data_IF_823452726471
#
_entry.id   IF_823452726471
#
_cell.length_a   1.000
_cell.length_b   1.000
_cell.length_c   1.000
_cell.angle_alpha   90.00
_cell.angle_beta   90.00
_cell.angle_gamma   90.00
#
_symmetry.space_group_name_H-M   'P 1'
#
loop_
_entity.id
_entity.type
_entity.pdbx_description
1 polymer ?
#
# COMPACT_ATOMS: atom_id res chain seq x y z
N UNK A 1 -1.87 6.96 27.14
CA UNK A 1 -1.94 5.49 26.65
C UNK A 1 -1.27 5.01 25.12
N UNK A 2 -0.99 3.85 25.31
CA UNK A 2 -0.01 3.32 24.04
C UNK A 2 -0.83 3.55 23.12
N UNK A 3 0.09 3.97 21.75
CA UNK A 3 -0.01 3.12 20.37
C UNK A 3 -0.72 2.35 19.73
N UNK A 4 -1.83 1.62 20.04
CA UNK A 4 -2.22 -0.09 19.64
C UNK A 4 -2.26 0.26 18.10
N UNK A 5 -2.21 1.43 17.61
CA UNK A 5 -2.60 1.53 15.79
C UNK A 5 -1.17 1.10 14.42
N UNK A 6 -0.15 1.58 15.39
CA UNK A 6 1.30 1.34 14.79
C UNK A 6 1.52 -0.09 14.37
N UNK A 7 1.31 -1.03 15.14
CA UNK A 7 1.73 -2.73 14.96
C UNK A 7 0.41 -2.95 13.92
N UNK A 8 -0.56 -2.58 13.31
CA UNK A 8 -1.52 -3.71 12.76
C UNK A 8 -1.23 -3.40 11.33
N UNK A 9 -1.23 -1.71 10.82
CA UNK A 9 -0.80 -1.35 9.80
C UNK A 9 0.38 -1.75 8.95
N UNK A 10 1.45 -1.74 9.89
CA UNK A 10 2.88 -2.40 9.06
C UNK A 10 3.02 -3.17 9.05
N UNK A 11 2.48 -4.24 9.88
CA UNK A 11 2.19 -5.99 9.89
C UNK A 11 1.03 -5.84 8.30
N UNK A 12 0.14 -5.22 8.00
CA UNK A 12 -0.29 -5.57 7.02
C UNK A 12 0.43 -5.13 5.80
N UNK A 13 0.86 -3.70 5.82
CA UNK A 13 1.94 -3.58 4.54
C UNK A 13 3.15 -4.62 4.04
N UNK A 14 3.57 -4.93 5.41
CA UNK A 14 4.41 -6.24 5.13
C UNK A 14 3.69 -7.24 4.15
N UNK A 15 2.51 -7.72 5.14
CA UNK A 15 2.38 -8.58 4.43
C UNK A 15 1.57 -8.51 3.30
N UNK A 16 1.11 -7.25 2.19
CA UNK A 16 1.25 -7.38 1.24
C UNK A 16 2.72 -7.25 0.47
N UNK A 17 3.24 -6.98 0.96
CA UNK A 17 4.84 -6.62 0.16
C UNK A 17 5.55 -7.95 0.17
N UNK A 18 5.42 -9.08 1.02
CA UNK A 18 5.78 -9.86 0.91
C UNK A 18 4.83 -11.18 -0.12
N UNK A 19 3.85 -10.46 -0.53
CA UNK A 19 2.58 -11.13 -1.61
C UNK A 19 3.29 -10.74 -2.66
N UNK A 20 3.42 -9.53 -3.08
CA UNK A 20 4.07 -8.73 -4.30
C UNK A 20 4.86 -9.36 -4.62
N UNK A 21 6.04 -9.67 -4.10
CA UNK A 21 7.50 -10.23 -4.13
C UNK A 21 7.37 -11.37 -4.02
N UNK A 22 6.49 -12.55 -3.87
CA UNK A 22 6.20 -14.27 -4.15
C UNK A 22 5.29 -14.07 -5.16
N UNK A 23 4.55 -12.93 -5.74
CA UNK A 23 3.76 -13.23 -6.61
C UNK A 23 4.16 -13.05 -8.05
N UNK A 24 3.92 -13.72 -9.05
CA UNK A 24 3.93 -13.68 -10.37
C UNK A 24 3.56 -13.64 -11.40
N UNK A 25 2.37 -12.58 -10.38
CA UNK A 25 1.00 -11.78 -11.38
C UNK A 25 1.10 -10.61 -11.20
N UNK A 26 2.26 -9.69 -10.34
CA UNK A 26 1.96 -8.80 -10.31
C UNK A 26 3.76 -8.61 -11.48
N UNK A 27 4.15 -8.04 -12.35
CA UNK A 27 4.80 -7.79 -13.28
C UNK A 27 5.68 -6.87 -13.48
N UNK A 28 6.72 -6.39 -13.81
CA UNK A 28 7.17 -4.77 -14.68
C UNK A 28 6.83 -4.55 -15.63
N UNK A 29 6.06 -5.32 -16.31
CA UNK A 29 5.44 -5.21 -17.59
C UNK A 29 4.24 -4.82 -18.41
N UNK A 30 4.12 -3.59 -16.82
CA UNK A 30 2.82 -3.15 -16.75
C UNK A 30 2.69 -1.71 -17.86
N UNK A 31 1.67 -1.19 -18.02
CA UNK A 31 1.41 0.07 -18.68
C UNK A 31 1.04 1.03 -18.22
N UNK A 32 0.81 2.11 -17.84
CA UNK A 32 0.34 3.26 -17.44
C UNK A 32 -0.98 3.33 -18.25
N UNK A 33 -2.36 3.95 -17.80
CA UNK A 33 -3.34 4.97 -18.45
C UNK A 33 -2.99 5.66 -20.06
N UNK A 34 -1.77 5.68 -19.59
CA UNK A 34 -1.46 6.89 -21.06
C UNK A 34 -0.80 5.85 -21.95
N UNK A 35 -0.82 4.68 -22.02
CA UNK A 35 0.45 3.48 -22.83
C UNK A 35 1.57 3.56 -22.44
N UNK A 36 2.37 4.26 -21.40
CA UNK A 36 3.56 4.51 -20.97
C UNK A 36 4.18 3.72 -19.99
N UNK A 37 5.41 2.90 -20.31
CA UNK A 37 5.93 1.21 -19.84
C UNK A 37 5.92 1.70 -18.46
N UNK A 38 5.10 0.85 -17.53
CA UNK A 38 5.43 1.08 -15.90
C UNK A 38 5.92 0.02 -15.18
N UNK A 39 7.07 -0.16 -14.34
CA UNK A 39 7.47 -1.08 -13.89
C UNK A 39 6.63 -1.25 -12.51
N UNK A 40 5.33 -1.86 -12.66
CA UNK A 40 4.34 -2.18 -11.97
C UNK A 40 4.63 -2.62 -10.75
N UNK A 41 5.42 -3.91 -10.81
CA UNK A 41 6.29 -4.92 -9.29
C UNK A 41 6.98 -3.49 -8.47
N UNK A 42 7.95 -3.17 -9.40
CA UNK A 42 8.82 -2.41 -8.69
C UNK A 42 8.36 -0.89 -7.73
N UNK A 43 7.49 -0.54 -8.92
CA UNK A 43 6.77 0.76 -7.79
C UNK A 43 5.61 0.26 -6.82
N UNK A 44 5.06 -0.76 -6.90
CA UNK A 44 4.39 -1.14 -6.12
C UNK A 44 5.13 -1.85 -4.77
N UNK A 45 6.34 -2.17 -4.94
CA UNK A 45 7.31 -2.78 -3.77
C UNK A 45 7.36 -1.58 -2.94
N UNK A 46 7.89 -0.14 -4.00
CA UNK A 46 8.51 1.25 -3.19
C UNK A 46 7.24 1.74 -2.71
N UNK A 47 5.88 1.85 -3.00
CA UNK A 47 4.84 2.46 -2.51
C UNK A 47 4.22 1.45 -1.34
N UNK A 48 4.40 0.37 -0.94
CA UNK A 48 3.90 -0.54 0.53
C UNK A 48 4.77 0.14 1.27
N UNK A 49 6.42 -0.32 0.82
CA UNK A 49 7.24 0.45 2.04
C UNK A 49 7.30 2.08 2.69
N UNK A 50 6.49 2.82 1.35
CA UNK A 50 6.39 4.16 1.90
C UNK A 50 5.27 4.33 2.71
N UNK A 51 4.32 2.74 2.37
CA UNK A 51 3.23 3.27 3.25
C UNK A 51 3.31 2.48 4.48
N UNK A 52 3.80 1.27 4.83
CA UNK A 52 4.87 0.95 6.05
C UNK A 52 5.31 2.00 6.72
N UNK A 53 6.29 2.58 6.17
CA UNK A 53 6.89 4.00 7.07
C UNK A 53 6.06 4.62 7.22
N UNK A 54 5.57 5.44 6.74
CA UNK A 54 4.76 6.78 6.81
C UNK A 54 3.70 6.38 6.91
N UNK A 55 3.10 5.25 7.17
CA UNK A 55 1.61 5.51 7.58
C UNK A 55 1.09 6.72 8.85
N UNK A 56 1.81 6.40 9.74
CA UNK A 56 1.55 7.36 11.35
C UNK A 56 2.79 8.70 11.29
N UNK A 57 2.89 9.10 9.97
CA UNK A 57 3.57 10.42 9.87
C UNK A 57 2.40 11.33 9.26
N UNK A 58 2.06 12.46 9.78
CA UNK A 58 0.87 13.16 9.30
C UNK A 58 1.63 14.16 8.48
N UNK A 59 2.91 13.99 8.67
CA UNK A 59 3.27 15.25 7.26
C UNK A 59 3.34 14.67 6.17
N UNK A 60 3.68 13.51 6.22
CA UNK A 60 3.83 12.71 4.88
C UNK A 60 2.08 12.42 4.13
N UNK A 61 1.02 12.78 4.61
CA UNK A 61 0.01 12.85 3.91
C UNK A 61 -0.36 12.33 2.56
N UNK A 62 0.29 13.41 1.90
CA UNK A 62 0.24 13.59 0.51
C UNK A 62 0.69 12.56 -0.04
N UNK A 63 1.42 11.92 0.42
CA UNK A 63 2.59 10.73 -0.53
C UNK A 63 2.18 9.37 0.02
N UNK A 64 1.11 9.15 1.58
CA UNK A 64 0.89 8.24 1.77
C UNK A 64 -0.69 7.62 0.99
N UNK A 65 -1.62 9.06 0.95
CA UNK A 65 -2.77 8.64 0.09
C UNK A 65 -2.52 8.50 -1.44
N UNK A 66 -1.10 8.91 -2.13
CA UNK A 66 -1.02 8.73 -3.44
C UNK A 66 -0.08 7.17 -3.37
N UNK A 67 0.05 7.04 -2.36
CA UNK A 67 0.78 5.43 -2.17
C UNK A 67 -0.38 4.24 -2.71
N UNK A 68 -1.63 4.78 -1.64
CA UNK A 68 -2.67 3.88 -1.20
C UNK A 68 -3.39 3.91 -2.49
N UNK A 69 -3.15 4.83 -3.04
CA UNK A 69 -4.57 5.33 -4.55
C UNK A 69 -3.52 4.03 -5.60
N UNK A 70 -2.13 4.14 -5.51
CA UNK A 70 -1.92 2.98 -6.53
C UNK A 70 -1.74 1.87 -6.03
N UNK A 71 -1.67 1.21 -4.83
CA UNK A 71 -2.27 -0.16 -4.41
C UNK A 71 -3.50 -0.43 -4.51
N UNK A 72 -4.54 -0.24 -4.47
CA UNK A 72 -5.79 0.16 -4.75
C UNK A 72 -5.95 -0.20 -6.24
N UNK A 73 -5.36 0.77 -7.30
CA UNK A 73 -6.13 0.90 -8.62
C UNK A 73 -5.02 -0.44 -9.05
N UNK A 74 -3.72 -1.02 -8.61
CA UNK A 74 -3.02 -1.99 -8.66
C UNK A 74 -2.94 -3.37 -8.45
N UNK A 75 -3.51 -3.66 -7.26
CA UNK A 75 -3.41 -4.66 -6.97
C UNK A 75 -4.68 -5.30 -6.88
N UNK A 76 -5.34 -6.54 -6.89
CA UNK A 76 -6.63 -7.32 -6.72
C UNK A 76 -7.01 -7.16 -5.54
N UNK A 77 -8.36 -6.48 -6.02
CA UNK A 77 -9.26 -6.56 -4.70
C UNK A 77 -9.07 -7.47 -3.57
N UNK A 78 -8.53 -8.56 -3.63
CA UNK A 78 -9.36 -9.82 -3.54
C UNK A 78 -7.55 -10.00 -2.42
N UNK A 79 -7.07 -9.08 -2.53
CA UNK A 79 -5.84 -8.89 -2.03
C UNK A 79 -6.03 -7.96 -0.65
N UNK A 80 -7.07 -7.09 -0.69
CA UNK A 80 -6.75 -5.66 -0.26
C UNK A 80 -8.08 -6.01 1.14
N UNK A 81 -7.74 -7.24 1.48
CA UNK A 81 -9.16 -7.53 2.91
C UNK A 81 -8.78 -7.01 4.10
N UNK A 82 -8.98 -5.76 4.29
CA UNK A 82 -8.84 -5.51 5.61
C UNK A 82 -10.00 -5.90 6.90
N UNK A 83 -9.38 -5.66 8.30
CA UNK A 83 -9.94 -6.26 9.11
C UNK A 83 -10.99 -4.33 10.14
N UNK A 84 -12.02 -4.66 10.29
CA UNK A 84 -12.56 -3.15 11.03
C UNK A 84 -11.50 -2.46 11.67
N UNK A 85 -10.89 -2.40 12.29
CA UNK A 85 -9.72 -1.85 12.33
C UNK A 85 -8.97 -1.23 11.71
N UNK A 86 -8.23 -2.20 10.88
CA UNK A 86 -7.19 -1.60 9.86
C UNK A 86 -8.29 -0.76 9.14
N UNK A 87 -9.42 -0.59 8.74
CA UNK A 87 -10.15 -0.08 7.87
C UNK A 87 -10.39 1.14 8.61
N UNK A 88 -10.79 1.69 9.52
CA UNK A 88 -10.51 2.88 10.56
C UNK A 88 -9.66 3.50 10.50
N UNK A 89 -8.10 2.74 10.47
CA UNK A 89 -6.34 2.86 10.58
C UNK A 89 -6.61 3.78 8.99
N UNK A 90 -6.52 3.34 8.62
CA UNK A 90 -6.58 3.74 6.70
C UNK A 90 -7.15 4.88 7.11
N UNK A 91 -8.85 4.58 6.84
CA UNK A 91 -9.46 5.97 6.88
C UNK A 91 -8.92 7.17 8.13
N UNK A 92 -8.57 6.70 8.59
CA UNK A 92 -7.65 8.26 9.42
C UNK A 92 -6.35 8.43 9.26
N UNK A 93 -5.47 7.31 8.28
CA UNK A 93 -4.68 8.33 7.55
C UNK A 93 -4.77 8.34 6.88
N UNK A 94 -5.72 8.50 5.56
CA UNK A 94 -6.31 9.21 4.55
C UNK A 94 -6.78 10.53 4.67
N UNK A 95 -7.43 10.47 5.61
CA UNK A 95 -8.25 11.69 6.28
C UNK A 95 -7.14 12.77 6.81
#
# INVERSE_FOLDING_TARGET
MPTVQATNLESYFKALLEKVEASSEITNGGKDKEGFYLPTRSVMIQKLNMLKDLHANKNAKPMVRDAWSFVVENLPPEWLVLTADQKTAVKAMLS
#
